data_IF_474869680671
#
_entry.id   IF_474869680671
#
_cell.length_a   1.000
_cell.length_b   1.000
_cell.length_c   1.000
_cell.angle_alpha   90.00
_cell.angle_beta   90.00
_cell.angle_gamma   90.00
#
_symmetry.space_group_name_H-M   'P 1'
#
loop_
_entity.id
_entity.type
_entity.pdbx_description
1 polymer ?
#
# COMPACT_ATOMS: atom_id res chain seq x y z
N UNK A 1 28.06 -42.65 -17.01
CA UNK A 1 26.51 -41.90 -17.88
C UNK A 1 27.05 -40.56 -17.61
N UNK A 2 27.95 -40.16 -18.55
CA UNK A 2 27.56 -38.69 -19.08
C UNK A 2 27.13 -38.96 -20.21
N UNK A 3 26.33 -37.24 -20.95
CA UNK A 3 26.84 -36.22 -21.53
C UNK A 3 25.58 -35.15 -21.53
N UNK A 4 26.16 -33.75 -21.33
CA UNK A 4 25.18 -32.74 -21.80
C UNK A 4 24.80 -32.20 -22.89
N UNK A 5 23.80 -32.24 -23.79
CA UNK A 5 23.33 -31.67 -25.01
C UNK A 5 23.49 -29.88 -25.17
N UNK A 6 24.53 -29.86 -25.69
CA UNK A 6 25.00 -28.21 -25.98
C UNK A 6 24.22 -27.96 -27.19
N UNK A 7 22.92 -27.36 -27.42
CA UNK A 7 22.87 -27.21 -29.67
C UNK A 7 23.14 -25.68 -29.82
N UNK A 8 24.24 -25.71 -30.91
CA UNK A 8 24.81 -24.20 -31.18
C UNK A 8 24.69 -24.38 -33.04
N UNK A 9 23.89 -23.96 -33.25
CA UNK A 9 23.63 -24.25 -34.84
C UNK A 9 24.16 -22.44 -35.45
N UNK A 10 24.74 -21.99 -36.25
CA UNK A 10 25.21 -20.89 -36.69
C UNK A 10 24.80 -20.30 -37.83
N UNK A 11 24.85 -18.76 -37.63
CA UNK A 11 24.66 -17.36 -38.44
C UNK A 11 24.49 -17.90 -39.83
N UNK A 12 23.51 -17.46 -40.68
CA UNK A 12 23.50 -16.20 -41.88
C UNK A 12 22.40 -15.65 -42.22
N UNK A 13 21.60 -14.61 -42.14
CA UNK A 13 21.68 -13.89 -43.39
C UNK A 13 20.89 -12.52 -42.91
N UNK A 14 21.39 -11.37 -43.52
CA UNK A 14 21.07 -9.88 -43.17
C UNK A 14 19.85 -9.37 -43.53
N UNK A 15 18.82 -8.59 -42.32
CA UNK A 15 18.43 -7.49 -42.57
C UNK A 15 18.89 -6.02 -41.77
N UNK A 16 19.23 -5.51 -42.51
CA UNK A 16 19.42 -4.48 -41.84
C UNK A 16 18.12 -3.41 -41.37
N UNK A 17 17.96 -3.75 -39.93
CA UNK A 17 17.32 -2.74 -39.44
C UNK A 17 17.17 -1.49 -39.19
N UNK A 18 16.87 -0.61 -39.99
CA UNK A 18 16.98 1.08 -39.93
C UNK A 18 16.29 1.38 -38.29
N UNK A 19 17.07 1.81 -37.49
CA UNK A 19 16.69 2.89 -36.50
C UNK A 19 15.61 4.21 -37.18
N UNK A 20 14.13 3.56 -36.91
CA UNK A 20 13.56 4.55 -37.29
C UNK A 20 12.63 4.65 -35.66
N UNK A 21 13.06 5.81 -34.91
CA UNK A 21 12.55 6.36 -33.46
C UNK A 21 10.94 6.33 -34.56
N UNK A 22 10.13 5.80 -35.32
CA UNK A 22 9.07 6.44 -35.32
C UNK A 22 7.76 6.38 -33.80
N UNK A 23 8.19 7.47 -32.67
CA UNK A 23 7.21 6.75 -31.98
C UNK A 23 5.89 7.37 -32.32
N UNK A 24 5.16 5.82 -33.33
CA UNK A 24 3.48 6.50 -32.85
C UNK A 24 2.91 6.26 -31.67
N UNK A 25 3.00 8.07 -30.84
CA UNK A 25 2.40 8.04 -29.57
C UNK A 25 1.66 9.26 -30.26
N UNK A 26 0.24 8.84 -30.59
CA UNK A 26 -1.23 9.56 -30.94
C UNK A 26 -1.02 10.82 -32.02
N UNK A 27 -1.53 10.26 -32.81
CA UNK A 27 -2.76 11.42 -33.90
C UNK A 27 -3.56 11.46 -32.94
N UNK A 28 -3.42 13.05 -32.66
CA UNK A 28 -3.81 13.73 -31.54
C UNK A 28 -5.53 14.19 -32.09
N UNK A 29 -6.40 14.30 -31.60
CA UNK A 29 -7.73 14.56 -31.71
C UNK A 29 -7.44 15.93 -32.14
N UNK A 30 -6.33 16.74 -31.85
CA UNK A 30 -5.82 18.18 -31.99
C UNK A 30 -5.54 18.23 -33.99
N UNK A 31 -4.65 17.24 -33.96
CA UNK A 31 -4.20 17.00 -35.56
C UNK A 31 -5.88 16.86 -36.32
N UNK A 32 -6.07 15.69 -36.15
CA UNK A 32 -7.54 15.86 -36.90
C UNK A 32 -8.39 16.66 -37.08
N UNK A 33 -8.47 17.64 -35.61
CA UNK A 33 -9.53 18.71 -35.72
C UNK A 33 -8.64 19.70 -36.29
N UNK A 34 -7.50 19.76 -36.61
CA UNK A 34 -6.40 20.75 -37.18
C UNK A 34 -6.76 20.66 -38.69
N UNK A 35 -6.54 19.14 -38.92
CA UNK A 35 -6.99 18.94 -40.37
C UNK A 35 -8.54 19.28 -41.06
N UNK A 36 -9.41 19.41 -40.10
CA UNK A 36 -10.65 19.43 -40.37
C UNK A 36 -11.04 20.91 -40.54
N UNK A 37 -10.71 21.68 -39.55
CA UNK A 37 -10.97 23.48 -39.71
C UNK A 37 -10.45 23.74 -40.92
N UNK A 38 -8.62 22.90 -41.39
CA UNK A 38 -8.60 23.08 -42.65
C UNK A 38 -8.95 22.91 -43.77
N UNK A 39 -9.89 21.96 -44.11
CA UNK A 39 -10.62 20.82 -45.11
C UNK A 39 -12.30 22.19 -44.62
N UNK A 40 -13.00 22.53 -43.41
CA UNK A 40 -13.42 22.93 -43.09
C UNK A 40 -13.16 24.67 -44.10
N UNK A 41 -12.14 25.24 -43.95
CA UNK A 41 -11.83 26.72 -44.29
C UNK A 41 -11.67 26.38 -46.15
N UNK A 42 -11.17 25.59 -46.58
CA UNK A 42 -11.32 25.16 -48.00
C UNK A 42 -12.31 24.71 -48.74
N UNK A 43 -14.03 23.98 -48.54
CA UNK A 43 -15.00 24.10 -48.61
C UNK A 43 -15.46 25.52 -48.20
N UNK A 44 -15.26 26.06 -47.05
CA UNK A 44 -16.15 27.59 -47.16
C UNK A 44 -16.18 28.45 -48.63
N UNK A 45 -14.53 27.99 -48.69
CA UNK A 45 -14.00 28.98 -49.82
C UNK A 45 -14.67 28.36 -51.54
N UNK A 46 -15.09 27.43 -51.47
CA UNK A 46 -15.91 26.97 -52.85
C UNK A 46 -16.87 26.01 -52.89
N UNK A 47 -17.69 26.32 -51.81
CA UNK A 47 -19.29 26.21 -51.67
C UNK A 47 -19.93 27.11 -52.47
N UNK A 48 -20.83 26.03 -53.63
CA UNK A 48 -21.66 26.84 -54.16
C UNK A 48 -22.81 26.46 -52.88
N UNK A 49 -23.90 28.23 -52.73
CA UNK A 49 -24.80 28.86 -52.20
C UNK A 49 -26.11 28.25 -52.48
N UNK A 50 -26.10 26.97 -53.05
CA UNK A 50 -27.54 26.28 -52.71
C UNK A 50 -27.71 25.46 -51.95
N UNK A 51 -26.85 24.57 -51.64
CA UNK A 51 -26.86 23.44 -50.32
C UNK A 51 -26.24 23.27 -49.23
N UNK A 52 -26.43 23.45 -48.38
CA UNK A 52 -25.83 23.47 -47.40
C UNK A 52 -26.37 22.70 -46.00
N UNK A 53 -26.32 21.34 -46.11
CA UNK A 53 -27.17 19.84 -45.85
C UNK A 53 -26.10 18.93 -45.46
N UNK A 54 -24.82 19.09 -45.46
CA UNK A 54 -23.81 17.79 -45.11
C UNK A 54 -23.22 18.90 -43.61
N UNK A 55 -23.33 19.97 -43.18
CA UNK A 55 -22.75 20.21 -42.06
C UNK A 55 -23.28 19.75 -40.80
N UNK A 56 -24.58 18.70 -40.59
CA UNK A 56 -25.08 18.53 -39.40
C UNK A 56 -24.49 17.19 -38.74
N UNK A 57 -24.26 16.45 -39.49
CA UNK A 57 -23.70 15.01 -39.64
C UNK A 57 -22.18 14.82 -38.81
N UNK A 58 -21.40 16.11 -39.73
CA UNK A 58 -20.06 15.88 -39.20
C UNK A 58 -19.90 16.76 -38.04
N UNK A 59 -20.82 17.70 -37.73
CA UNK A 59 -20.82 18.57 -36.41
C UNK A 59 -21.09 17.59 -35.33
N UNK A 60 -22.06 16.75 -35.37
CA UNK A 60 -22.35 15.38 -34.73
C UNK A 60 -21.00 14.49 -34.61
N UNK A 61 -20.12 14.18 -36.02
CA UNK A 61 -19.26 13.32 -35.35
C UNK A 61 -17.99 13.90 -34.83
N UNK A 62 -18.04 15.18 -35.31
CA UNK A 62 -16.80 16.32 -34.70
C UNK A 62 -17.06 16.68 -32.93
N UNK A 63 -18.23 16.51 -32.52
CA UNK A 63 -18.82 16.76 -31.20
C UNK A 63 -18.54 14.94 -30.74
N UNK A 64 -19.16 13.61 -30.81
CA UNK A 64 -18.34 12.71 -30.42
C UNK A 64 -16.89 12.31 -30.63
N UNK A 65 -15.84 12.80 -31.56
CA UNK A 65 -14.09 12.80 -31.52
C UNK A 65 -14.40 13.78 -30.55
N UNK A 66 -14.88 14.95 -30.12
CA UNK A 66 -14.33 15.80 -28.90
C UNK A 66 -14.75 15.52 -27.85
N UNK A 67 -16.10 14.64 -27.51
CA UNK A 67 -16.22 13.97 -26.22
C UNK A 67 -15.24 12.93 -25.80
N UNK A 68 -14.95 11.77 -27.23
CA UNK A 68 -14.24 10.74 -26.98
C UNK A 68 -12.53 11.42 -26.48
N UNK A 69 -11.93 12.35 -27.04
CA UNK A 69 -10.75 13.19 -26.72
C UNK A 69 -11.11 13.99 -25.17
N UNK A 70 -12.21 14.84 -24.93
CA UNK A 70 -12.36 14.66 -23.52
C UNK A 70 -12.10 13.81 -22.38
N UNK A 71 -12.60 12.92 -22.84
CA UNK A 71 -12.51 11.53 -21.53
C UNK A 71 -11.06 10.97 -21.99
N UNK A 72 -10.48 10.71 -22.73
CA UNK A 72 -8.91 10.64 -22.89
C UNK A 72 -8.19 11.55 -22.15
N UNK A 73 -8.36 12.68 -22.12
CA UNK A 73 -7.77 13.43 -21.13
C UNK A 73 -8.12 13.77 -19.87
N UNK A 74 -9.41 13.28 -19.39
CA UNK A 74 -9.82 12.92 -18.41
C UNK A 74 -8.70 11.79 -17.90
N UNK A 75 -9.11 10.93 -18.51
CA UNK A 75 -8.23 9.23 -17.83
C UNK A 75 -7.06 9.63 -17.74
N UNK A 76 -6.15 10.46 -18.62
CA UNK A 76 -4.59 10.99 -18.64
C UNK A 76 -4.60 11.80 -17.37
N UNK A 77 -5.35 12.77 -17.03
CA UNK A 77 -5.20 13.81 -16.14
C UNK A 77 -5.42 12.77 -14.43
N UNK A 78 -6.66 12.11 -14.35
CA UNK A 78 -6.90 10.96 -13.42
C UNK A 78 -5.84 9.82 -13.32
N UNK A 79 -4.88 9.87 -14.08
CA UNK A 79 -3.90 8.40 -14.60
C UNK A 79 -2.77 9.30 -13.34
N UNK A 80 -2.62 10.76 -13.81
CA UNK A 80 -1.49 12.05 -13.68
C UNK A 80 -1.48 12.26 -12.09
N UNK A 81 -3.13 12.75 -11.88
CA UNK A 81 -3.22 12.69 -10.32
C UNK A 81 -3.30 11.46 -9.14
N UNK A 82 -3.51 10.28 -9.95
CA UNK A 82 -3.19 9.14 -9.15
C UNK A 82 -1.99 8.93 -8.60
N UNK A 83 -0.95 9.09 -10.13
CA UNK A 83 0.56 9.30 -9.58
C UNK A 83 0.89 10.24 -8.73
N UNK A 84 0.55 11.33 -8.80
CA UNK A 84 0.66 12.39 -7.90
C UNK A 84 0.18 12.28 -6.44
N UNK A 85 -0.57 11.35 -5.83
CA UNK A 85 -0.70 11.32 -4.69
C UNK A 85 -0.04 9.98 -4.16
N UNK A 86 0.02 8.74 -5.39
CA UNK A 86 0.99 7.79 -4.95
C UNK A 86 2.38 8.46 -4.71
N UNK A 87 3.10 9.48 -5.21
CA UNK A 87 4.42 9.98 -4.31
C UNK A 87 3.97 10.85 -3.35
N UNK A 88 3.03 11.53 -3.27
CA UNK A 88 2.77 12.19 -2.21
C UNK A 88 2.22 11.11 -0.56
N UNK A 89 2.07 10.06 -0.72
CA UNK A 89 1.77 9.20 0.08
C UNK A 89 3.48 8.38 -0.15
N UNK A 90 4.36 8.21 -0.81
CA UNK A 90 5.42 7.61 -1.05
C UNK A 90 6.69 8.66 0.12
N UNK A 91 6.53 10.00 0.20
CA UNK A 91 6.87 10.76 0.72
C UNK A 91 6.68 10.65 2.39
N UNK A 92 5.33 10.37 2.82
CA UNK A 92 4.61 10.26 4.16
C UNK A 92 5.53 8.93 4.47
N UNK A 93 5.36 8.03 4.16
CA UNK A 93 5.90 6.28 4.09
C UNK A 93 7.01 6.68 4.18
N UNK A 94 8.31 7.26 3.82
CA UNK A 94 9.55 7.53 4.04
C UNK A 94 10.14 8.34 5.21
N UNK A 95 9.18 8.81 5.96
CA UNK A 95 9.33 9.64 6.78
C UNK A 95 9.03 8.85 8.30
N UNK A 96 8.36 7.48 8.51
CA UNK A 96 8.09 6.59 8.94
C UNK A 96 9.45 5.52 9.04
N UNK A 97 10.39 5.99 8.01
CA UNK A 97 11.45 4.61 8.04
C UNK A 97 12.39 4.73 9.02
N UNK A 98 12.55 3.95 10.37
CA UNK A 98 13.58 3.98 11.69
C UNK A 98 12.44 4.18 12.63
N UNK A 99 11.39 4.66 12.14
CA UNK A 99 10.02 4.31 13.09
C UNK A 99 9.69 3.80 13.93
N UNK A 100 9.13 3.19 14.94
CA UNK A 100 8.44 2.22 15.19
C UNK A 100 6.81 2.15 14.63
N UNK A 101 6.21 1.43 14.47
CA UNK A 101 4.50 1.37 14.35
C UNK A 101 3.65 0.30 15.11
N UNK A 102 2.79 0.41 15.61
CA UNK A 102 1.18 -0.50 15.83
C UNK A 102 0.95 -0.41 14.71
N UNK A 103 0.51 -2.17 14.41
CA UNK A 103 -0.01 -2.59 13.56
C UNK A 103 -0.55 -3.57 13.89
N UNK A 104 -1.99 -4.32 13.29
CA UNK A 104 -2.82 -5.32 13.31
C UNK A 104 -1.75 -6.84 13.42
N UNK A 105 -1.74 -7.61 15.31
CA UNK A 105 -0.60 -8.44 14.85
C UNK A 105 -0.82 -9.06 16.52
N UNK A 106 -0.10 -9.90 16.78
CA UNK A 106 0.45 -10.46 18.17
C UNK A 106 1.32 -10.81 19.15
N UNK A 107 2.17 -10.35 17.97
CA UNK A 107 4.15 -11.17 18.45
C UNK A 107 4.24 -9.64 19.64
N UNK A 108 4.67 -10.32 20.79
CA UNK A 108 5.90 -9.20 21.75
C UNK A 108 7.42 -9.70 21.28
N UNK A 109 8.68 -9.23 20.96
CA UNK A 109 9.41 -9.57 21.27
C UNK A 109 10.13 -9.11 23.07
N UNK A 110 10.53 -10.29 23.51
CA UNK A 110 11.20 -10.16 24.56
C UNK A 110 12.82 -10.43 24.77
N UNK A 111 13.97 -9.32 25.14
CA UNK A 111 15.28 -9.47 24.55
C UNK A 111 15.71 -8.63 25.88
N UNK A 112 17.24 -8.97 25.75
CA UNK A 112 18.19 -8.29 26.87
C UNK A 112 18.96 -7.48 25.96
N UNK A 113 19.17 -6.03 26.14
CA UNK A 113 20.61 -5.44 25.82
C UNK A 113 21.83 -6.31 25.60
N UNK A 114 23.16 -6.03 24.70
CA UNK A 114 24.56 -7.01 25.29
C UNK A 114 25.34 -6.20 25.94
N UNK A 115 24.58 -5.18 26.49
CA UNK A 115 25.34 -4.03 27.91
C UNK A 115 25.51 -5.03 29.20
N UNK A 116 26.57 -4.66 29.61
CA UNK A 116 26.36 -5.30 30.94
C UNK A 116 25.48 -4.95 32.18
N UNK A 117 24.79 -5.67 32.68
CA UNK A 117 23.86 -5.08 33.38
C UNK A 117 22.59 -4.90 32.89
N UNK A 118 22.21 -5.28 31.72
CA UNK A 118 20.64 -5.11 30.72
C UNK A 118 19.77 -5.71 31.30
N UNK A 119 19.07 -5.33 31.68
CA UNK A 119 17.46 -6.00 32.08
C UNK A 119 17.16 -6.28 30.61
N UNK A 120 15.79 -6.99 31.02
CA UNK A 120 15.27 -7.65 29.82
C UNK A 120 14.06 -6.48 30.11
N UNK A 121 13.82 -6.02 28.31
CA UNK A 121 12.89 -5.02 27.91
C UNK A 121 11.77 -6.14 26.81
N UNK A 122 10.54 -5.49 26.58
CA UNK A 122 9.90 -6.02 25.35
C UNK A 122 9.35 -5.02 24.68
N UNK A 123 9.07 -5.24 23.65
CA UNK A 123 8.56 -4.33 22.57
C UNK A 123 6.72 -3.93 22.85
N UNK A 124 6.57 -3.20 22.34
CA UNK A 124 5.22 -2.50 23.09
C UNK A 124 4.11 -3.43 22.24
N UNK A 125 2.80 -3.91 23.11
CA UNK A 125 1.80 -3.92 22.31
C UNK A 125 0.87 -3.08 22.54
N UNK A 126 -0.61 -3.46 21.53
CA UNK A 126 -1.54 -2.36 21.67
C UNK A 126 -3.04 -3.56 21.75
N UNK A 127 -4.10 -2.66 21.60
CA UNK A 127 -5.17 -3.08 21.55
C UNK A 127 -6.46 -1.74 20.59
N UNK A 128 -6.47 -1.99 19.70
CA UNK A 128 -7.68 -0.91 19.00
C UNK A 128 -9.42 -1.77 19.43
N UNK A 129 -10.04 -0.80 20.16
CA UNK A 129 -11.83 -1.14 20.46
C UNK A 129 -12.37 0.00 20.00
N UNK A 130 -13.75 -0.47 19.25
CA UNK A 130 -14.60 0.33 18.45
C UNK A 130 -15.62 0.40 19.45
N UNK A 131 -15.70 0.40 20.83
CA UNK A 131 -16.48 0.82 21.55
C UNK A 131 -15.72 0.78 23.15
N UNK A 132 -16.18 1.18 23.90
CA UNK A 132 -15.69 1.38 25.53
C UNK A 132 -15.93 -0.43 26.05
N UNK A 133 -15.31 -0.50 27.01
CA UNK A 133 -14.69 -2.22 27.32
C UNK A 133 -14.58 -1.34 29.15
N UNK A 134 -15.51 -1.99 30.15
CA UNK A 134 -14.92 -1.96 31.17
C UNK A 134 -14.05 -3.16 31.58
N UNK A 135 -14.01 -4.19 30.94
CA UNK A 135 -13.01 -5.32 31.34
C UNK A 135 -12.01 -5.82 30.22
N UNK A 136 -11.07 -5.49 30.16
CA UNK A 136 -9.91 -5.94 29.23
C UNK A 136 -8.96 -7.00 29.93
N UNK A 137 -8.26 -7.99 29.43
CA UNK A 137 -7.71 -8.61 29.67
C UNK A 137 -6.21 -9.59 28.45
N UNK A 138 -5.24 -9.31 28.91
CA UNK A 138 -4.27 -9.57 28.05
C UNK A 138 -3.74 -11.20 28.08
N UNK A 139 -3.33 -11.80 27.53
CA UNK A 139 -2.60 -13.49 27.95
C UNK A 139 -1.56 -13.46 27.06
N UNK A 140 -0.41 -13.42 27.52
CA UNK A 140 0.42 -13.53 27.16
C UNK A 140 0.75 -15.15 27.31
N UNK A 141 1.51 -15.57 25.71
CA UNK A 141 1.74 -16.84 25.92
C UNK A 141 3.58 -17.56 25.09
N UNK A 142 4.33 -18.32 25.52
CA UNK A 142 5.71 -18.64 24.42
C UNK A 142 5.16 -18.97 23.39
N UNK A 143 5.74 -20.05 22.63
CA UNK A 143 6.02 -20.61 21.48
C UNK A 143 5.22 -21.73 21.74
N UNK A 144 5.43 -22.53 22.79
CA UNK A 144 4.90 -23.79 22.88
C UNK A 144 3.22 -23.72 23.20
N UNK A 145 2.94 -22.48 23.11
CA UNK A 145 1.35 -21.85 23.43
C UNK A 145 1.01 -22.28 24.65
N UNK A 146 1.96 -21.69 25.61
CA UNK A 146 2.09 -22.24 27.57
C UNK A 146 1.78 -20.27 27.55
N UNK A 147 1.11 -20.38 28.77
CA UNK A 147 0.63 -19.20 29.48
C UNK A 147 1.68 -19.09 30.20
N UNK A 148 2.28 -17.55 30.03
CA UNK A 148 3.39 -17.41 30.79
C UNK A 148 3.16 -15.77 31.92
N UNK A 149 1.98 -15.29 31.30
CA UNK A 149 1.37 -13.96 32.01
C UNK A 149 0.19 -13.73 31.57
N UNK A 150 -1.01 -13.56 32.46
CA UNK A 150 -1.95 -12.69 32.18
C UNK A 150 -2.12 -11.80 33.25
N UNK A 151 -2.39 -10.30 31.87
CA UNK A 151 -2.11 -9.15 32.23
C UNK A 151 -3.70 -8.43 32.67
N UNK A 152 -4.08 -8.14 33.82
CA UNK A 152 -5.89 -7.42 33.51
C UNK A 152 -5.42 -6.02 34.08
N UNK A 153 -5.92 -5.49 32.43
CA UNK A 153 -5.80 -4.27 32.24
C UNK A 153 -6.72 -3.25 32.16
N UNK A 154 -8.11 -3.68 32.68
CA UNK A 154 -9.04 -3.17 33.51
C UNK A 154 -10.05 -2.37 32.31
N UNK A 155 -10.67 -1.73 32.99
CA UNK A 155 -11.28 -0.59 32.05
C UNK A 155 -10.83 0.54 30.86
N UNK A 156 -11.14 0.36 29.60
CA UNK A 156 -10.72 1.34 28.57
C UNK A 156 -11.65 2.29 27.31
N UNK A 157 -11.55 2.80 27.01
CA UNK A 157 -12.55 3.77 26.66
C UNK A 157 -12.46 3.17 24.96
N UNK A 158 -13.29 3.68 23.89
CA UNK A 158 -12.78 3.08 22.26
C UNK A 158 -11.50 3.63 22.16
N UNK A 159 -10.80 3.30 21.10
CA UNK A 159 -9.33 4.25 20.42
C UNK A 159 -8.58 2.69 20.54
N UNK A 160 -7.61 3.50 20.05
CA UNK A 160 -5.93 2.49 20.50
C UNK A 160 -5.28 2.91 21.27
N UNK A 161 -4.74 1.72 22.26
CA UNK A 161 -4.36 1.81 23.44
C UNK A 161 -2.98 0.77 23.31
N UNK A 162 -1.33 1.60 24.08
CA UNK A 162 -0.38 0.75 24.06
C UNK A 162 -0.03 0.32 25.56
N UNK A 163 0.73 -0.61 25.70
CA UNK A 163 1.18 -0.91 26.52
C UNK A 163 2.26 -1.78 26.65
N UNK A 164 2.81 -2.06 27.54
CA UNK A 164 3.86 -2.59 27.32
C UNK A 164 4.60 -3.43 28.89
N UNK A 165 4.41 -4.82 28.28
CA UNK A 165 5.20 -6.06 29.20
C UNK A 165 6.42 -5.87 29.94
N UNK A 166 6.35 -6.05 31.35
CA UNK A 166 7.59 -6.35 32.27
C UNK A 166 8.67 -7.55 31.83
N UNK A 167 8.38 -8.34 30.95
CA UNK A 167 8.86 -9.45 30.35
C UNK A 167 9.42 -10.81 31.75
N UNK A 168 8.10 -10.74 32.73
CA UNK A 168 8.05 -11.18 33.72
C UNK A 168 6.80 -12.35 33.32
N UNK A 169 7.09 -13.66 34.27
CA UNK A 169 6.26 -14.39 34.20
C UNK A 169 4.87 -14.30 35.43
N UNK A 170 3.67 -15.37 35.43
CA UNK A 170 3.31 -15.38 36.47
C UNK A 170 3.85 -15.10 37.92
N UNK A 171 4.95 -15.75 38.24
CA UNK A 171 5.77 -16.30 39.60
C UNK A 171 6.74 -15.09 39.55
N UNK A 172 6.95 -13.98 38.68
CA UNK A 172 7.76 -13.24 39.05
C UNK A 172 8.99 -13.29 38.44
N UNK A 173 9.56 -14.44 37.73
CA UNK A 173 10.78 -14.97 36.79
C UNK A 173 10.74 -14.16 36.14
N UNK A 174 11.76 -13.85 35.13
CA UNK A 174 12.03 -13.46 33.61
C UNK A 174 12.08 -14.29 32.73
N UNK A 175 11.29 -13.84 31.56
CA UNK A 175 11.47 -14.64 30.37
C UNK A 175 12.93 -14.80 29.88
N UNK A 176 13.15 -16.16 28.84
CA UNK A 176 13.90 -16.27 28.23
C UNK A 176 13.96 -15.34 26.53
N UNK A 177 15.36 -14.78 25.82
CA UNK A 177 14.80 -14.14 25.21
C UNK A 177 13.82 -14.76 24.03
N UNK A 178 13.15 -14.09 23.35
CA UNK A 178 12.70 -14.89 22.10
C UNK A 178 11.48 -14.23 21.79
N UNK A 179 10.20 -14.45 20.71
CA UNK A 179 9.21 -14.39 20.22
C UNK A 179 7.82 -14.46 21.25
N UNK A 180 6.87 -14.35 21.83
CA UNK A 180 5.28 -14.48 22.47
C UNK A 180 4.67 -14.02 21.83
N UNK A 181 3.32 -14.34 22.50
CA UNK A 181 2.11 -13.90 20.89
C UNK A 181 1.26 -13.66 22.72
N UNK A 182 0.26 -12.57 21.99
CA UNK A 182 -0.33 -11.98 22.98
C UNK A 182 -1.91 -12.21 22.13
N UNK A 183 -2.78 -12.58 23.44
CA UNK A 183 -4.33 -12.63 22.83
C UNK A 183 -5.21 -11.86 23.84
N UNK A 184 -6.05 -10.84 23.36
CA UNK A 184 -6.99 -9.83 23.96
C UNK A 184 -8.29 -9.89 24.06
N UNK A 185 -8.66 -9.97 25.23
CA UNK A 185 -10.24 -10.12 25.71
C UNK A 185 -10.86 -9.02 26.38
N UNK A 186 -11.80 -8.63 25.48
CA UNK A 186 -12.48 -7.22 26.44
C UNK A 186 -14.01 -7.41 26.36
N UNK A 187 -14.19 -6.80 27.32
CA UNK A 187 -16.17 -7.29 27.60
C UNK A 187 -16.42 -5.77 27.98
N UNK A 188 -17.66 -5.17 27.85
CA UNK A 188 -18.57 -4.46 28.46
C UNK A 188 -19.95 -5.06 29.02
N UNK A 189 -20.67 -4.64 30.47
CA UNK A 189 -21.05 -5.31 31.02
C UNK A 189 -21.63 -6.97 30.93
N UNK A 190 -20.54 -7.76 30.23
CA UNK A 190 -20.79 -9.17 30.12
C UNK A 190 -20.94 -9.64 28.45
N UNK A 191 -20.86 -8.39 27.94
CA UNK A 191 -20.87 -9.04 26.50
C UNK A 191 -19.26 -8.93 25.94
N UNK A 192 -18.78 -9.48 25.30
CA UNK A 192 -17.66 -9.94 24.54
C UNK A 192 -17.75 -8.85 23.57
N UNK A 193 -16.43 -8.01 23.18
CA UNK A 193 -16.24 -7.46 22.18
C UNK A 193 -15.35 -7.38 21.60
N UNK A 194 -15.83 -7.41 20.24
CA UNK A 194 -14.33 -7.27 19.24
C UNK A 194 -12.96 -6.81 19.31
N UNK A 195 -11.77 -7.16 19.67
CA UNK A 195 -10.74 -6.36 20.26
C UNK A 195 -9.76 -7.11 18.97
N UNK A 196 -9.07 -5.47 18.57
CA UNK A 196 -8.23 -6.11 17.43
C UNK A 196 -6.74 -5.84 18.25
N UNK A 197 -6.21 -6.97 18.45
CA UNK A 197 -4.52 -7.06 19.18
C UNK A 197 -3.51 -6.22 17.97
N UNK A 198 -2.69 -5.20 18.39
CA UNK A 198 -1.47 -4.94 17.77
C UNK A 198 -0.60 -4.91 18.03
N UNK A 199 0.78 -5.01 17.13
CA UNK A 199 1.89 -5.48 17.34
C UNK A 199 2.91 -4.11 17.15
N UNK A 200 3.91 -4.14 17.88
CA UNK A 200 4.76 -3.17 17.59
C UNK A 200 5.89 -3.84 16.54
N UNK A 201 6.00 -3.03 15.00
CA UNK A 201 7.14 -3.09 14.18
C UNK A 201 7.61 -2.22 14.01
N UNK A 202 9.00 -2.41 13.35
CA UNK A 202 10.07 -0.81 13.48
C UNK A 202 10.03 -1.25 11.69
N UNK A 203 9.50 0.23 10.60
CA UNK A 203 9.48 0.50 9.46
C UNK A 203 10.96 0.41 9.11
N UNK A 204 11.54 -0.68 8.24
CA UNK A 204 12.99 -0.35 7.48
C UNK A 204 13.37 0.22 6.51
N UNK A 205 11.97 -0.13 5.56
CA UNK A 205 11.97 0.63 4.30
C UNK A 205 10.16 1.01 3.57
N UNK A 206 10.22 1.40 2.77
CA UNK A 206 9.09 1.57 1.91
C UNK A 206 9.50 1.47 0.33
N UNK A 207 8.13 0.31 -0.21
CA UNK A 207 8.04 -0.81 -1.56
C UNK A 207 7.32 -0.02 -1.95
N UNK A 208 7.59 0.49 -3.58
CA UNK A 208 6.22 0.84 -4.21
C UNK A 208 5.82 -0.88 -4.89
N UNK A 209 4.20 -1.47 -4.04
CA UNK A 209 3.73 -2.23 -5.29
C UNK A 209 2.81 -1.65 -6.16
N UNK A 210 1.64 -2.83 -6.66
CA UNK A 210 0.57 -3.04 -7.14
C UNK A 210 -0.35 -2.10 -6.73
N UNK A 211 -0.38 -1.79 -5.48
CA UNK A 211 -1.75 -0.72 -4.55
C UNK A 211 -1.41 0.01 -3.71
N UNK A 212 0.03 0.97 -4.51
CA UNK A 212 0.29 1.91 -3.70
C UNK A 212 1.55 1.50 -3.20
N UNK A 213 2.09 2.33 -1.86
CA UNK A 213 3.01 2.50 -1.33
C UNK A 213 3.02 1.35 -0.51
N UNK A 214 3.98 0.31 0.02
CA UNK A 214 4.05 -0.67 1.34
C UNK A 214 5.11 -0.10 2.09
N UNK A 215 4.75 -0.52 3.98
CA UNK A 215 5.86 -0.20 4.69
C UNK A 215 6.61 -1.67 5.17
N UNK A 216 7.63 -1.87 4.75
CA UNK A 216 8.11 -3.23 4.82
C UNK A 216 8.70 -2.92 6.22
N UNK A 217 8.29 -3.66 7.34
CA UNK A 217 8.46 -4.40 8.59
C UNK A 217 9.48 -5.43 8.66
N UNK A 218 9.94 -5.50 8.01
CA UNK A 218 11.36 -7.09 7.76
C UNK A 218 10.70 -7.79 8.02
N UNK A 219 10.80 -8.71 9.33
CA UNK A 219 10.33 -9.76 9.82
C UNK A 219 8.76 -10.18 9.79
N UNK A 220 8.35 -9.06 9.72
CA UNK A 220 6.54 -8.92 9.81
C UNK A 220 6.34 -8.78 8.31
N UNK A 221 7.51 -8.81 7.64
CA UNK A 221 6.34 -8.12 5.87
C UNK A 221 6.69 -7.36 6.06
N UNK A 222 5.13 -7.13 4.88
CA UNK A 222 4.52 -5.75 4.31
C UNK A 222 3.62 -5.46 4.86
N UNK A 223 3.05 -4.20 5.65
CA UNK A 223 2.11 -3.30 5.57
C UNK A 223 1.58 -2.39 4.71
N UNK A 224 0.31 -1.55 4.64
CA UNK A 224 -0.13 -0.45 4.06
C UNK A 224 -0.44 0.49 5.07
N UNK A 225 0.09 1.87 5.06
CA UNK A 225 0.10 3.06 5.76
C UNK A 225 -1.48 2.96 6.67
N UNK A 226 -2.20 2.64 5.73
CA UNK A 226 -3.64 2.65 6.38
C UNK A 226 -4.06 1.83 8.00
N UNK A 227 -2.97 0.52 7.69
CA UNK A 227 -3.34 -0.60 8.64
C UNK A 227 -2.07 0.12 10.24
N UNK A 228 -1.27 1.07 10.01
CA UNK A 228 -0.86 1.51 10.92
C UNK A 228 -1.68 2.41 11.56
N UNK A 229 -1.48 1.98 13.22
CA UNK A 229 -2.80 2.39 14.31
C UNK A 229 -2.25 3.83 15.24
N UNK A 230 -0.78 3.57 14.99
CA UNK A 230 0.14 4.03 15.64
C UNK A 230 1.51 4.82 15.44
N UNK A 231 2.53 5.91 15.43
CA UNK A 231 3.98 5.70 14.99
C UNK A 231 4.13 5.76 16.93
N UNK A 232 5.55 5.54 16.88
CA UNK A 232 6.28 5.65 17.74
C UNK A 232 7.65 6.35 17.87
#
# INVERSE_FOLDING_TARGET
MSIAVNMNDPTNTGVKTTTGSGSMTGSNAADLQSSFLTLLVAQLKNQDPTNPLQNNELTTQLAQISTVSGIEKLNTTLGAISGQIDNSQSLQATTLIGHGVMVPGTTILAGKGAEEGAVTSTTPFGVELQQPADKVTATITDKDGRVVRTLEIGELRAGVHTFTWDGKQTDGTTVPNGSYNIAITASNGGTQLVAQPLQFALVQGVTKGSNGNLLDLGTYGTTTLDEVRQII
#
